data_IF_264783227278
#
_entry.id   IF_264783227278
#
_cell.length_a   1.000
_cell.length_b   1.000
_cell.length_c   1.000
_cell.angle_alpha   90.00
_cell.angle_beta   90.00
_cell.angle_gamma   90.00
#
_symmetry.space_group_name_H-M   'P 1'
#
loop_
_entity.id
_entity.type
_entity.pdbx_description
1 polymer ?
#
# COMPACT_ATOMS: atom_id res chain seq x y z
N UNK A 1 -17.88 42.11 25.12
CA UNK A 1 -17.59 41.97 23.48
C UNK A 1 -16.05 41.07 24.15
N UNK A 2 -14.86 41.30 24.64
CA UNK A 2 -14.03 40.92 24.67
C UNK A 2 -13.78 39.32 25.46
N UNK A 3 -14.82 39.49 26.36
CA UNK A 3 -15.01 38.24 26.80
C UNK A 3 -15.39 36.72 26.30
N UNK A 4 -16.37 37.07 25.24
CA UNK A 4 -16.54 36.17 23.54
C UNK A 4 -15.82 35.74 22.83
N UNK A 5 -14.55 37.22 22.58
CA UNK A 5 -13.34 36.52 21.62
C UNK A 5 -12.62 34.97 22.36
N UNK A 6 -12.65 35.79 23.89
CA UNK A 6 -11.47 34.95 24.35
C UNK A 6 -11.81 33.65 24.40
N UNK A 7 -13.33 33.80 24.85
CA UNK A 7 -13.88 32.27 24.87
C UNK A 7 -13.50 31.40 23.69
N UNK A 8 -13.97 31.81 22.27
CA UNK A 8 -14.32 31.45 21.35
C UNK A 8 -12.32 30.76 20.82
N UNK A 9 -11.23 32.15 21.39
CA UNK A 9 -9.67 31.47 21.02
C UNK A 9 -9.59 30.35 21.45
N UNK A 10 -9.85 30.12 22.94
CA UNK A 10 -9.33 29.21 24.06
C UNK A 10 -10.36 27.81 23.40
N UNK A 11 -11.87 27.66 23.15
CA UNK A 11 -11.95 26.62 22.74
C UNK A 11 -11.82 25.98 21.48
N UNK A 12 -11.16 26.76 20.47
CA UNK A 12 -10.02 26.88 19.00
C UNK A 12 -9.15 26.21 19.48
N UNK A 13 -8.21 26.62 20.40
CA UNK A 13 -6.96 25.94 20.83
C UNK A 13 -7.02 24.63 21.75
N UNK A 14 -8.68 24.55 22.56
CA UNK A 14 -8.68 23.01 22.98
C UNK A 14 -8.82 22.24 21.69
N UNK A 15 -9.72 22.20 20.76
CA UNK A 15 -10.06 21.43 19.63
C UNK A 15 -9.01 21.39 18.69
N UNK A 16 -7.61 22.32 18.45
CA UNK A 16 -6.48 21.82 17.99
C UNK A 16 -5.53 21.08 18.81
N UNK A 17 -5.40 21.34 20.64
CA UNK A 17 -4.73 20.06 21.07
C UNK A 17 -5.22 18.78 21.34
N UNK A 18 -6.40 18.62 21.15
CA UNK A 18 -7.28 17.28 21.03
C UNK A 18 -7.14 16.49 20.12
N UNK A 19 -6.22 16.67 19.27
CA UNK A 19 -6.36 15.37 17.96
C UNK A 19 -4.61 14.41 18.06
N UNK A 20 -4.08 14.52 19.56
CA UNK A 20 -2.47 14.00 19.34
C UNK A 20 -2.91 13.50 20.71
N UNK A 21 -3.56 12.24 20.49
CA UNK A 21 -3.92 10.74 21.53
C UNK A 21 -3.37 9.93 20.71
N UNK A 22 -2.29 9.35 20.22
CA UNK A 22 -1.75 8.17 19.44
C UNK A 22 -1.65 7.18 20.53
N UNK A 23 -2.36 6.33 20.30
CA UNK A 23 -2.18 4.60 21.14
C UNK A 23 -1.15 4.42 21.64
N UNK A 24 -0.46 3.77 22.95
CA UNK A 24 0.81 3.52 23.05
C UNK A 24 0.80 1.92 22.88
N UNK A 25 0.60 1.20 22.25
CA UNK A 25 0.43 0.04 21.69
C UNK A 25 0.36 -0.31 20.26
N UNK A 26 1.33 -0.04 19.39
CA UNK A 26 1.71 -0.63 18.05
C UNK A 26 3.10 -0.89 17.90
N UNK A 27 3.61 -2.03 17.62
CA UNK A 27 4.75 -2.40 17.16
C UNK A 27 5.06 -2.35 15.54
N UNK A 28 4.76 -0.88 15.11
CA UNK A 28 4.57 0.15 13.61
C UNK A 28 6.04 -0.56 13.28
N UNK A 29 5.71 -1.48 12.07
CA UNK A 29 6.33 -2.21 11.20
C UNK A 29 7.36 -0.79 11.00
N UNK A 30 8.10 -0.74 10.91
CA UNK A 30 9.35 0.63 10.14
C UNK A 30 9.03 0.82 8.62
N UNK A 31 8.91 2.21 8.33
CA UNK A 31 8.04 2.42 6.77
C UNK A 31 9.43 3.38 6.40
N UNK A 32 9.33 3.04 4.95
CA UNK A 32 10.62 3.72 4.23
C UNK A 32 9.18 4.88 3.60
N UNK A 33 9.62 5.54 3.55
CA UNK A 33 8.43 6.80 2.73
C UNK A 33 9.20 7.06 1.08
N UNK A 34 8.70 6.81 0.22
CA UNK A 34 9.02 7.18 -1.33
C UNK A 34 7.98 8.17 -1.61
N UNK A 35 7.57 9.22 -1.36
CA UNK A 35 6.58 10.47 -2.13
C UNK A 35 5.35 10.28 -1.05
N UNK A 36 4.28 9.81 -2.09
CA UNK A 36 3.38 9.26 -1.53
C UNK A 36 3.01 7.95 -0.75
N UNK A 37 3.86 7.04 -0.90
CA UNK A 37 3.73 5.54 -0.70
C UNK A 37 4.79 5.55 0.39
N UNK A 38 4.33 4.40 1.20
CA UNK A 38 5.08 3.97 2.35
C UNK A 38 5.42 2.41 1.97
N UNK A 39 6.54 2.00 2.05
CA UNK A 39 6.73 0.47 1.89
C UNK A 39 7.40 0.05 3.06
N UNK A 40 6.71 -0.81 3.49
CA UNK A 40 7.44 -1.87 4.79
C UNK A 40 8.83 -1.99 4.84
N UNK A 41 9.49 -1.66 5.68
CA UNK A 41 11.08 -2.03 6.02
C UNK A 41 10.74 -3.55 6.62
N UNK A 42 10.94 -4.56 6.04
CA UNK A 42 11.22 -6.08 7.03
C UNK A 42 12.35 -6.53 7.57
N UNK A 43 12.17 -6.89 8.85
CA UNK A 43 13.31 -7.61 9.50
C UNK A 43 14.44 -8.14 8.73
N UNK A 44 15.71 -8.18 8.99
CA UNK A 44 16.68 -8.83 8.35
C UNK A 44 16.67 -8.26 6.70
N UNK A 45 16.17 -7.29 6.27
CA UNK A 45 15.92 -6.85 5.03
C UNK A 45 17.12 -5.21 5.29
N UNK A 46 18.07 -5.17 4.39
CA UNK A 46 19.09 -4.19 4.68
C UNK A 46 18.42 -2.86 3.52
N UNK A 47 18.19 -1.87 4.38
CA UNK A 47 17.76 -0.90 3.57
C UNK A 47 18.47 -0.20 2.59
N UNK A 48 18.59 -0.12 0.80
CA UNK A 48 19.28 0.87 0.06
C UNK A 48 18.16 1.13 -0.91
N UNK A 49 17.51 2.37 0.02
CA UNK A 49 16.45 3.03 -0.41
C UNK A 49 16.86 4.14 -1.05
N UNK A 50 16.56 5.17 -2.15
CA UNK A 50 17.05 6.40 -2.87
C UNK A 50 15.80 7.31 -2.74
N UNK A 51 16.33 8.58 -2.52
CA UNK A 51 14.73 9.67 -3.13
C UNK A 51 14.10 8.82 -4.54
N UNK A 52 13.92 8.50 -4.97
CA UNK A 52 13.78 8.04 -6.42
C UNK A 52 12.83 7.01 -6.39
N UNK A 53 13.66 4.90 -5.59
CA UNK A 53 13.14 3.90 -5.41
C UNK A 53 13.01 3.45 -3.92
N UNK A 54 12.47 2.60 -3.13
CA UNK A 54 12.57 2.04 -2.16
C UNK A 54 13.17 0.76 -2.47
N UNK A 55 13.95 0.50 -1.91
CA UNK A 55 14.84 -0.77 -2.36
C UNK A 55 15.66 -1.51 -0.64
N UNK A 56 15.01 -2.78 -0.95
CA UNK A 56 15.63 -3.79 0.10
C UNK A 56 16.30 -5.02 -0.21
N UNK A 57 17.70 -5.54 0.24
CA UNK A 57 18.16 -6.70 -0.16
C UNK A 57 18.21 -7.43 1.03
N UNK A 58 17.94 -9.09 1.17
CA UNK A 58 17.99 -9.96 1.83
C UNK A 58 18.94 -10.58 1.23
N UNK A 59 20.44 -10.37 1.72
CA UNK A 59 21.62 -11.23 1.04
C UNK A 59 21.67 -12.45 1.01
N UNK A 60 21.24 -13.29 2.38
CA UNK A 60 21.06 -14.68 2.12
C UNK A 60 20.44 -15.37 1.24
N UNK A 61 19.10 -14.82 0.99
CA UNK A 61 18.22 -15.27 -0.12
C UNK A 61 18.42 -14.83 -1.20
N UNK A 62 19.73 -13.89 -1.49
CA UNK A 62 19.99 -13.66 -2.81
C UNK A 62 18.93 -12.67 -3.09
N UNK A 63 18.39 -12.13 -2.72
CA UNK A 63 16.64 -11.42 -2.88
C UNK A 63 16.85 -9.96 -2.83
N UNK A 64 15.87 -9.32 -3.63
CA UNK A 64 15.71 -7.81 -3.81
C UNK A 64 14.23 -7.43 -3.33
N UNK A 65 13.92 -6.60 -2.87
CA UNK A 65 12.58 -5.99 -3.43
C UNK A 65 12.71 -4.32 -3.77
N UNK A 66 12.47 -4.30 -4.62
CA UNK A 66 12.51 -2.80 -5.06
C UNK A 66 11.01 -2.09 -5.77
N UNK A 67 10.78 -0.73 -5.23
CA UNK A 67 9.40 -0.11 -5.18
C UNK A 67 9.92 1.13 -6.11
N UNK A 68 9.33 1.43 -7.55
CA UNK A 68 9.25 2.41 -7.94
C UNK A 68 8.41 3.24 -8.19
N UNK A 69 8.25 4.61 -8.93
CA UNK A 69 7.13 5.06 -9.84
C UNK A 69 7.54 5.02 -11.36
N UNK A 70 6.70 4.79 -12.21
CA UNK A 70 6.67 4.25 -13.27
C UNK A 70 6.30 5.15 -14.52
N UNK A 71 6.98 5.89 -15.61
CA UNK A 71 5.97 6.44 -16.75
C UNK A 71 5.71 5.37 -18.10
N UNK A 72 4.74 4.83 -18.00
CA UNK A 72 4.28 3.75 -19.01
C UNK A 72 2.80 3.86 -19.74
N UNK A 73 2.91 3.24 -20.50
CA UNK A 73 1.09 2.72 -21.41
C UNK A 73 0.41 1.93 -20.80
N UNK A 74 1.12 0.56 -19.97
CA UNK A 74 0.86 0.01 -19.18
C UNK A 74 1.57 -1.11 -18.22
N UNK A 75 0.72 -1.46 -17.46
CA UNK A 75 1.72 -2.38 -16.72
C UNK A 75 2.65 -3.00 -16.39
N UNK A 76 2.45 -4.10 -18.04
CA UNK A 76 3.43 -5.14 -18.56
C UNK A 76 4.40 -3.69 -18.61
N UNK A 77 4.40 -3.20 -19.65
CA UNK A 77 5.54 -2.27 -19.99
C UNK A 77 6.35 -1.52 -18.36
N UNK A 78 5.60 -1.11 -17.68
CA UNK A 78 6.24 -0.49 -16.59
C UNK A 78 7.18 -1.58 -15.75
N UNK A 79 6.53 -2.38 -15.49
CA UNK A 79 7.35 -3.54 -14.89
C UNK A 79 8.60 -4.33 -15.54
N UNK A 80 8.51 -4.25 -16.81
CA UNK A 80 9.73 -4.27 -17.70
C UNK A 80 10.28 -3.36 -17.52
N UNK A 81 10.29 -1.86 -17.94
CA UNK A 81 11.02 -0.68 -17.76
C UNK A 81 12.17 -0.90 -16.28
N UNK A 82 10.95 -1.18 -15.10
CA UNK A 82 11.79 -0.88 -13.59
C UNK A 82 12.21 -1.83 -13.73
N UNK A 83 12.34 -3.27 -14.43
CA UNK A 83 12.95 -4.21 -13.83
C UNK A 83 14.80 -3.87 -14.63
N UNK A 84 13.93 -3.71 -15.98
CA UNK A 84 15.40 -3.17 -16.96
C UNK A 84 16.49 -2.61 -16.53
N UNK A 85 16.20 -1.16 -15.92
CA UNK A 85 16.45 -0.09 -15.18
C UNK A 85 17.36 -0.70 -13.93
N UNK A 86 16.37 -1.80 -13.18
CA UNK A 86 17.28 -1.94 -11.80
C UNK A 86 18.39 -3.00 -12.39
N UNK A 87 17.80 -4.30 -13.16
CA UNK A 87 19.04 -5.04 -13.71
C UNK A 87 20.00 -4.58 -14.97
N UNK A 88 20.05 -3.15 -15.35
CA UNK A 88 20.95 -2.68 -16.57
C UNK A 88 20.65 -3.58 -17.79
N UNK A 89 20.20 -4.00 -18.10
CA UNK A 89 19.30 -4.66 -19.43
C UNK A 89 17.92 -4.44 -19.94
N UNK A 90 17.59 -5.11 -21.17
CA UNK A 90 16.25 -5.44 -21.24
C UNK A 90 15.53 -6.69 -21.18
N UNK A 91 14.55 -6.48 -20.94
CA UNK A 91 13.48 -7.32 -20.11
C UNK A 91 12.53 -7.99 -20.98
N UNK A 92 12.53 -9.17 -21.49
CA UNK A 92 11.77 -9.74 -22.10
C UNK A 92 9.61 -9.44 -21.48
N UNK A 93 9.29 -10.24 -22.77
CA UNK A 93 7.97 -10.74 -21.86
C UNK A 93 7.66 -11.49 -20.49
N UNK A 94 6.21 -11.05 -19.77
CA UNK A 94 6.57 -11.80 -18.63
C UNK A 94 5.90 -13.80 -18.90
N UNK A 95 6.39 -15.05 -18.31
CA UNK A 95 6.15 -15.89 -18.27
C UNK A 95 4.34 -15.83 -17.94
N UNK A 96 4.36 -15.33 -16.58
CA UNK A 96 2.84 -15.30 -16.40
C UNK A 96 2.54 -13.60 -16.07
N UNK A 97 1.32 -13.38 -16.46
CA UNK A 97 0.26 -12.19 -16.59
C UNK A 97 -1.09 -12.25 -16.38
N UNK A 98 -1.30 -11.73 -14.87
CA UNK A 98 -3.04 -11.34 -14.62
C UNK A 98 -3.22 -10.15 -14.21
N UNK A 99 -4.42 -9.83 -13.73
CA UNK A 99 -5.17 -8.87 -13.16
C UNK A 99 -5.98 -9.07 -11.40
N UNK A 100 -5.33 -8.57 -10.62
CA UNK A 100 -5.89 -8.69 -9.32
C UNK A 100 -6.33 -7.27 -8.37
N UNK A 101 -7.81 -7.35 -7.80
CA UNK A 101 -8.38 -6.66 -7.38
C UNK A 101 -7.67 -6.69 -5.86
N UNK A 102 -6.74 -6.00 -5.47
CA UNK A 102 -6.60 -5.42 -4.22
C UNK A 102 -7.04 -4.40 -3.52
N UNK A 103 -7.53 -4.50 -2.00
CA UNK A 103 -8.19 -3.08 -1.61
C UNK A 103 -7.88 -1.82 -1.73
N UNK A 104 -6.57 -1.70 -2.48
CA UNK A 104 -6.08 -0.14 -2.61
C UNK A 104 -6.32 -0.45 -4.10
N UNK A 105 -6.78 -1.14 -4.89
CA UNK A 105 -6.53 -1.27 -6.30
C UNK A 105 -6.16 -2.06 -7.54
N UNK A 106 -6.52 -2.12 -8.75
CA UNK A 106 -6.19 -3.40 -9.75
C UNK A 106 -4.88 -3.22 -10.05
N UNK A 107 -3.91 -4.06 -9.88
CA UNK A 107 -2.39 -4.55 -10.15
C UNK A 107 -2.59 -5.84 -11.11
N UNK A 108 -1.22 -5.30 -11.76
CA UNK A 108 -1.19 -6.36 -12.94
C UNK A 108 0.33 -7.10 -12.08
N UNK A 109 -0.36 -8.29 -12.19
CA UNK A 109 0.68 -9.86 -11.76
C UNK A 109 1.21 -10.16 -12.38
N UNK A 110 2.64 -10.27 -12.19
CA UNK A 110 3.59 -10.47 -13.48
C UNK A 110 4.57 -11.55 -12.78
N UNK A 111 5.38 -12.70 -13.52
CA UNK A 111 6.46 -13.14 -13.08
C UNK A 111 7.33 -13.13 -14.55
N UNK A 112 8.32 -13.16 -14.11
CA UNK A 112 9.46 -13.24 -15.45
C UNK A 112 10.68 -14.36 -15.24
N UNK A 113 11.47 -14.89 -16.20
CA UNK A 113 12.86 -15.76 -16.19
C UNK A 113 13.14 -15.14 -16.90
N UNK A 114 14.26 -14.24 -16.08
CA UNK A 114 15.41 -13.20 -16.54
C UNK A 114 16.74 -13.77 -17.35
N UNK A 115 16.92 -15.14 -16.57
CA UNK A 115 17.64 -15.53 -16.89
C UNK A 115 17.64 -16.78 -16.44
N UNK A 116 19.11 -17.66 -16.45
CA UNK A 116 19.24 -19.05 -15.88
C UNK A 116 19.46 -18.57 -14.29
N UNK A 117 19.59 -17.63 -13.89
CA UNK A 117 20.34 -17.53 -12.47
C UNK A 117 19.04 -16.37 -11.56
N UNK A 118 18.28 -15.97 -12.58
CA UNK A 118 17.75 -14.73 -12.03
C UNK A 118 16.16 -14.87 -12.49
N UNK A 119 15.14 -14.64 -11.39
CA UNK A 119 13.80 -14.96 -11.61
C UNK A 119 13.14 -13.53 -10.92
N UNK A 120 12.14 -12.73 -11.72
CA UNK A 120 11.66 -11.67 -10.93
C UNK A 120 10.11 -12.15 -10.76
N UNK A 121 9.28 -11.79 -9.71
CA UNK A 121 8.17 -11.80 -10.07
C UNK A 121 7.32 -10.14 -9.38
N UNK A 122 6.96 -9.60 -10.16
CA UNK A 122 6.07 -7.97 -10.22
C UNK A 122 4.98 -7.37 -10.34
N UNK A 123 5.18 -6.44 -9.08
CA UNK A 123 3.36 -6.15 -9.19
C UNK A 123 3.20 -4.48 -9.72
N UNK A 124 2.65 -4.47 -10.81
CA UNK A 124 2.09 -2.54 -11.33
C UNK A 124 0.75 -2.14 -11.03
N UNK A 125 0.37 -1.19 -10.47
CA UNK A 125 -0.90 -0.45 -10.36
C UNK A 125 -0.78 1.04 -10.94
N UNK A 126 -2.06 1.46 -11.72
CA UNK A 126 -1.85 2.64 -12.15
C UNK A 126 -2.11 3.29 -11.08
N UNK A 127 -1.47 4.69 -11.16
CA UNK A 127 -1.53 5.90 -10.08
C UNK A 127 -1.71 6.98 -11.11
N UNK A 128 -1.74 8.60 -10.44
CA UNK A 128 -1.79 9.62 -10.94
C UNK A 128 -0.59 9.98 -11.55
N UNK A 129 0.75 9.77 -11.14
CA UNK A 129 2.10 9.84 -11.30
C UNK A 129 2.29 9.05 -13.09
N UNK A 130 1.72 7.76 -13.26
CA UNK A 130 1.71 7.01 -13.99
C UNK A 130 1.60 5.35 -13.30
N UNK A 131 3.03 4.72 -13.05
CA UNK A 131 2.34 3.42 -12.52
C UNK A 131 3.40 3.10 -10.83
N UNK A 132 2.88 2.62 -10.29
CA UNK A 132 3.78 1.95 -8.86
C UNK A 132 3.68 0.45 -9.52
N UNK A 133 5.31 0.40 -9.47
CA UNK A 133 5.93 -1.17 -9.59
C UNK A 133 6.08 -1.84 -8.24
N UNK A 134 5.91 -2.71 -7.73
CA UNK A 134 6.83 -3.80 -6.87
C UNK A 134 7.48 -5.24 -7.49
N UNK A 135 8.87 -4.61 -7.71
CA UNK A 135 9.84 -6.03 -8.40
C UNK A 135 10.45 -6.64 -7.10
N UNK A 136 10.30 -7.67 -6.82
CA UNK A 136 10.50 -9.05 -5.73
C UNK A 136 11.95 -10.01 -7.17
N UNK A 137 13.23 -9.61 -6.87
CA UNK A 137 14.13 -10.30 -7.64
C UNK A 137 15.05 -11.50 -6.66
N UNK A 138 14.76 -12.45 -7.54
CA UNK A 138 15.51 -13.29 -6.22
C UNK A 138 17.08 -14.09 -7.66
N UNK A 139 18.23 -14.15 -7.25
CA UNK A 139 19.12 -14.92 -7.98
C UNK A 139 19.96 -15.64 -7.31
N UNK A 140 18.88 -16.57 -7.67
CA UNK A 140 19.56 -18.38 -7.74
C UNK A 140 19.78 -19.10 -8.93
N UNK A 141 21.16 -19.51 -8.98
CA UNK A 141 21.13 -20.49 -9.99
C UNK A 141 20.67 -22.05 -10.18
N UNK A 142 20.15 -21.84 -8.97
CA UNK A 142 20.04 -23.38 -8.29
C UNK A 142 18.46 -23.71 -8.05
N UNK A 143 17.52 -22.85 -8.26
CA UNK A 143 16.13 -22.72 -8.33
C UNK A 143 15.49 -21.31 -9.06
N UNK A 144 14.11 -21.70 -9.28
CA UNK A 144 13.55 -21.10 -10.05
C UNK A 144 11.79 -20.53 -8.97
N UNK A 145 11.96 -19.28 -8.45
CA UNK A 145 10.57 -19.12 -7.73
C UNK A 145 9.85 -17.83 -8.76
N UNK A 146 8.86 -17.94 -8.74
CA UNK A 146 7.77 -17.11 -8.75
C UNK A 146 6.71 -16.85 -7.39
N UNK A 147 6.08 -15.62 -7.30
CA UNK A 147 5.74 -15.01 -5.83
C UNK A 147 4.61 -13.96 -7.15
N UNK A 148 3.08 -14.86 -7.30
CA UNK A 148 1.82 -14.22 -7.16
C UNK A 148 0.52 -14.16 -6.64
N UNK A 149 -0.29 -13.05 -6.20
CA UNK A 149 -1.30 -12.37 -6.08
C UNK A 149 -2.02 -13.24 -7.07
N UNK A 150 -3.35 -13.65 -6.42
CA UNK A 150 -4.29 -13.97 -7.80
C UNK A 150 -5.60 -13.72 -6.87
N UNK A 151 -6.62 -13.50 -7.74
CA UNK A 151 -8.26 -13.90 -7.44
C UNK A 151 -8.20 -15.24 -6.79
N UNK A 152 -9.33 -15.47 -5.92
CA UNK A 152 -9.91 -16.55 -5.43
C UNK A 152 -10.74 -17.20 -6.37
N UNK A 153 -10.97 -18.27 -7.35
CA UNK A 153 -12.41 -18.77 -8.05
C UNK A 153 -13.49 -19.10 -6.97
N UNK A 154 -13.04 -19.16 -6.06
CA UNK A 154 -14.63 -19.58 -5.13
C UNK A 154 -13.65 -18.59 -3.43
N UNK A 155 -14.52 -17.36 -3.58
CA UNK A 155 -14.56 -16.35 -2.38
C UNK A 155 -15.26 -16.57 -1.09
N UNK A 156 -15.50 -18.67 -1.49
CA UNK A 156 -16.10 -18.28 0.35
C UNK A 156 -15.27 -20.01 1.06
N UNK A 157 -14.01 -19.83 0.09
CA UNK A 157 -12.95 -20.66 0.69
C UNK A 157 -11.09 -20.24 0.99
N UNK A 158 -11.22 -20.04 3.03
CA UNK A 158 -10.29 -19.88 3.36
C UNK A 158 -9.23 -21.05 2.88
N UNK A 159 -8.96 -21.74 1.76
CA UNK A 159 -7.52 -22.25 1.48
C UNK A 159 -7.64 -22.06 -0.21
N UNK A 160 -6.12 -21.81 -0.08
CA UNK A 160 -5.47 -21.80 -1.37
C UNK A 160 -5.62 -22.58 -2.90
N UNK A 161 -5.70 -23.82 -2.29
CA UNK A 161 -5.22 -25.13 -2.93
C UNK A 161 -5.88 -25.19 -4.18
N UNK A 162 -7.10 -24.38 -4.57
CA UNK A 162 -7.63 -24.48 -5.60
C UNK A 162 -6.28 -23.40 -6.85
N UNK A 163 -6.36 -22.44 -6.33
CA UNK A 163 -4.97 -21.49 -6.54
C UNK A 163 -3.99 -21.90 -7.11
N UNK A 164 -3.27 -22.61 -5.81
CA UNK A 164 -1.79 -23.38 -5.54
C UNK A 164 -2.10 -24.43 -6.95
N UNK A 165 -3.14 -25.19 -7.22
CA UNK A 165 -3.15 -25.93 -8.44
C UNK A 165 -3.14 -25.24 -9.47
N UNK A 166 -3.80 -24.59 -9.61
CA UNK A 166 -3.81 -23.62 -11.33
C UNK A 166 -2.23 -23.53 -11.44
N UNK A 167 -1.59 -22.63 -10.31
CA UNK A 167 -0.33 -22.16 -10.38
C UNK A 167 0.51 -23.29 -11.21
N UNK A 168 0.60 -24.54 -10.64
CA UNK A 168 1.55 -25.04 -10.21
C UNK A 168 1.35 -26.23 -11.86
N UNK A 169 0.02 -26.22 -11.72
CA UNK A 169 -0.21 -26.73 -13.53
C UNK A 169 0.30 -25.52 -14.53
N UNK A 170 -0.13 -24.18 -14.90
CA UNK A 170 0.06 -23.59 -15.68
C UNK A 170 1.85 -22.76 -15.58
N UNK A 171 2.50 -23.16 -14.44
CA UNK A 171 3.96 -22.42 -14.57
C UNK A 171 5.07 -23.86 -14.74
N UNK A 172 4.47 -24.80 -14.14
CA UNK A 172 5.81 -26.40 -14.30
C UNK A 172 5.01 -27.05 -14.82
N UNK A 173 3.76 -27.52 -15.26
CA UNK A 173 2.63 -28.45 -15.52
C UNK A 173 2.82 -29.36 -14.58
N UNK A 174 2.44 -29.25 -13.43
CA UNK A 174 2.60 -30.28 -12.32
C UNK A 174 1.15 -30.47 -11.55
N UNK A 175 -0.17 -30.91 -11.55
CA UNK A 175 -0.50 -31.24 -10.96
C UNK A 175 -0.90 -31.78 -9.29
N UNK A 176 -1.84 -30.89 -8.61
CA UNK A 176 -1.54 -31.13 -7.69
C UNK A 176 -1.40 -32.17 -6.87
N UNK A 177 -2.26 -33.42 -7.65
CA UNK A 177 -2.22 -34.41 -7.17
C UNK A 177 -1.09 -35.49 -7.04
N UNK A 178 0.15 -34.34 -7.74
CA UNK A 178 1.36 -35.51 -7.56
C UNK A 178 2.12 -34.97 -6.11
N UNK A 179 1.80 -34.06 -5.79
CA UNK A 179 2.39 -33.44 -4.14
C UNK A 179 2.48 -34.53 -3.13
N UNK A 180 3.64 -34.80 -2.81
CA UNK A 180 3.53 -35.22 -1.13
C UNK A 180 3.01 -34.80 -0.39
N UNK A 181 1.49 -34.88 0.35
CA UNK A 181 1.23 -34.44 1.51
C UNK A 181 0.90 -33.11 1.45
N UNK A 182 0.34 -32.63 2.48
CA UNK A 182 0.62 -30.74 2.61
C UNK A 182 1.13 -30.70 4.36
N UNK A 183 1.85 -29.98 4.30
CA UNK A 183 2.30 -29.40 5.47
C UNK A 183 1.29 -27.62 5.75
N UNK A 184 1.42 -27.25 7.09
CA UNK A 184 1.15 -26.32 7.63
C UNK A 184 2.03 -25.39 8.48
N UNK A 185 2.17 -24.69 7.47
CA UNK A 185 3.26 -23.36 8.35
C UNK A 185 2.76 -21.85 8.98
N UNK A 186 2.88 -21.43 10.21
CA UNK A 186 2.30 -20.18 10.74
C UNK A 186 3.65 -19.10 10.03
N UNK A 187 3.65 -17.87 9.32
CA UNK A 187 4.40 -16.95 9.22
C UNK A 187 4.00 -15.50 9.64
N UNK A 188 4.89 -14.63 9.80
CA UNK A 188 4.33 -13.08 10.17
C UNK A 188 3.25 -12.81 8.93
N UNK A 189 2.83 -12.67 8.01
CA UNK A 189 1.75 -12.72 6.60
C UNK A 189 1.09 -13.59 6.71
N UNK A 190 0.85 -14.91 7.72
CA UNK A 190 -0.44 -15.52 8.24
C UNK A 190 -0.21 -17.18 7.84
N UNK A 191 -0.65 -18.21 8.22
CA UNK A 191 -1.18 -19.63 7.56
C UNK A 191 -1.07 -20.10 6.39
N UNK A 192 0.02 -20.59 6.26
CA UNK A 192 0.94 -20.96 4.63
C UNK A 192 0.52 -22.53 4.83
N UNK A 193 0.11 -23.23 3.18
CA UNK A 193 -0.11 -24.87 3.30
C UNK A 193 1.03 -24.81 2.09
N UNK A 194 1.60 -25.91 2.29
CA UNK A 194 3.08 -26.20 1.58
C UNK A 194 2.57 -27.66 1.24
N UNK A 195 2.86 -27.59 -0.19
CA UNK A 195 3.22 -29.29 -1.18
C UNK A 195 4.53 -29.09 -1.44
N UNK A 196 5.30 -30.16 -1.46
CA UNK A 196 6.10 -31.03 -1.70
C UNK A 196 6.14 -32.02 -3.05
N UNK A 197 6.89 -31.60 -4.00
CA UNK A 197 7.22 -32.51 -5.39
C UNK A 197 8.68 -32.42 -5.09
N UNK A 198 9.60 -33.82 -5.35
CA UNK A 198 10.83 -33.60 -5.65
C UNK A 198 11.39 -32.29 -6.47
N UNK A 199 11.11 -31.90 -7.24
CA UNK A 199 11.57 -30.87 -7.72
C UNK A 199 10.62 -29.54 -7.85
N UNK A 200 9.57 -29.47 -7.13
CA UNK A 200 9.03 -28.08 -7.00
C UNK A 200 8.08 -28.47 -5.28
N UNK A 201 8.56 -27.11 -4.97
CA UNK A 201 8.20 -26.64 -3.88
C UNK A 201 6.59 -25.54 -3.78
N UNK A 202 5.40 -25.48 -3.83
CA UNK A 202 4.72 -24.71 -3.56
C UNK A 202 3.95 -24.50 -2.72
N UNK A 203 3.71 -22.94 -2.38
CA UNK A 203 3.17 -22.84 -0.84
C UNK A 203 1.98 -21.67 -1.11
N UNK A 204 0.57 -21.80 -0.52
CA UNK A 204 -0.04 -20.29 -0.61
C UNK A 204 -0.64 -19.72 0.29
N UNK A 205 -1.57 -19.01 0.52
CA UNK A 205 -2.31 -18.43 1.73
C UNK A 205 -3.04 -17.93 1.14
N UNK A 206 -4.61 -17.23 2.09
CA UNK A 206 -5.49 -16.63 1.84
C UNK A 206 -5.46 -15.44 2.06
N UNK A 207 -6.01 -13.75 1.99
CA UNK A 207 -6.32 -12.94 2.69
C UNK A 207 -7.07 -12.21 1.90
N UNK A 208 -8.25 -11.62 2.07
CA UNK A 208 -9.82 -11.11 1.66
C UNK A 208 -9.76 -12.46 0.93
N UNK A 209 -9.92 -11.67 -0.60
CA UNK A 209 -10.69 -11.98 -1.67
C UNK A 209 -9.75 -13.21 -2.78
N UNK A 210 -8.13 -13.10 -1.90
CA UNK A 210 -7.07 -12.99 -2.52
C UNK A 210 -6.13 -14.08 -2.45
N UNK A 211 -5.39 -15.05 -3.04
CA UNK A 211 -4.34 -16.46 -3.02
C UNK A 211 -3.16 -15.85 -3.42
N UNK A 212 -2.36 -15.74 -2.37
CA UNK A 212 -1.13 -15.97 -2.61
C UNK A 212 -0.26 -16.71 -2.61
N UNK A 213 0.42 -17.30 -3.75
CA UNK A 213 0.66 -18.88 -4.05
C UNK A 213 2.56 -18.46 -4.53
N UNK A 214 3.48 -18.87 -3.56
CA UNK A 214 4.53 -18.83 -3.89
C UNK A 214 4.75 -20.23 -4.28
N UNK A 215 5.65 -20.57 -5.73
CA UNK A 215 6.78 -21.34 -6.24
C UNK A 215 7.71 -21.68 -6.51
N UNK A 216 8.21 -22.92 -6.24
CA UNK A 216 10.09 -22.57 -6.22
C UNK A 216 10.76 -24.05 -7.28
N UNK A 217 10.81 -24.27 -8.16
CA UNK A 217 11.51 -25.57 -8.92
C UNK A 217 12.99 -25.42 -8.76
N UNK A 218 13.55 -27.27 -8.69
CA UNK A 218 14.85 -27.05 -8.56
C UNK A 218 15.28 -27.19 -7.38
N UNK A 219 16.56 -26.77 -6.79
CA UNK A 219 17.07 -26.92 -5.05
C UNK A 219 16.05 -26.22 -4.60
N UNK A 220 15.51 -26.80 -3.36
CA UNK A 220 14.84 -26.24 -2.17
C UNK A 220 15.84 -24.87 -1.41
N UNK A 221 15.93 -23.79 -1.59
CA UNK A 221 15.96 -22.19 -0.94
C UNK A 221 15.23 -22.22 0.10
N UNK A 222 15.14 -20.85 0.42
CA UNK A 222 14.04 -20.27 1.51
C UNK A 222 12.93 -19.66 1.13
N UNK A 223 11.89 -20.45 0.11
CA UNK A 223 10.83 -19.94 -0.27
C UNK A 223 9.96 -19.25 0.54
N UNK A 224 10.04 -19.94 2.23
CA UNK A 224 8.86 -19.20 3.14
C UNK A 224 9.47 -17.77 3.64
N UNK A 225 10.69 -17.51 4.09
CA UNK A 225 11.00 -15.90 4.01
C UNK A 225 10.75 -15.67 2.71
N UNK A 226 11.11 -15.95 1.42
CA UNK A 226 10.30 -14.99 0.50
C UNK A 226 9.03 -14.79 0.35
N UNK A 227 8.25 -15.95 0.70
CA UNK A 227 6.69 -15.77 0.52
C UNK A 227 6.38 -14.71 1.47
N UNK A 228 6.94 -14.82 2.74
CA UNK A 228 6.60 -14.31 3.73
C UNK A 228 7.00 -12.75 3.46
N UNK A 229 7.94 -11.92 2.74
CA UNK A 229 8.88 -11.41 2.30
C UNK A 229 7.26 -10.59 1.19
N UNK A 230 7.52 -11.40 0.51
CA UNK A 230 6.33 -10.61 -0.57
C UNK A 230 4.83 -10.33 -0.17
N UNK A 231 4.58 -10.84 0.94
CA UNK A 231 3.14 -11.01 1.32
C UNK A 231 2.98 -9.65 2.27
N UNK A 232 4.06 -9.65 3.27
CA UNK A 232 4.21 -8.88 4.21
C UNK A 232 4.50 -7.16 3.07
N UNK A 233 5.07 -6.99 2.24
CA UNK A 233 5.42 -5.92 1.35
C UNK A 233 4.33 -5.55 1.39
N UNK A 234 3.30 -6.38 0.18
CA UNK A 234 2.00 -6.05 -0.33
C UNK A 234 0.99 -5.77 0.75
N UNK A 235 1.25 -6.50 2.01
CA UNK A 235 -0.44 -6.11 3.37
C UNK A 235 0.16 -4.97 3.83
N UNK A 236 1.23 -4.85 4.15
CA UNK A 236 1.68 -3.24 5.07
C UNK A 236 2.15 -2.42 3.79
N UNK A 237 2.10 -2.59 2.46
CA UNK A 237 2.03 -1.26 1.94
C UNK A 237 0.99 -0.62 1.98
N UNK A 238 1.04 0.94 1.52
CA UNK A 238 0.59 1.69 1.49
C UNK A 238 0.35 3.60 1.05
N UNK A 239 -0.57 3.36 -0.15
CA UNK A 239 -0.74 5.46 -0.22
C UNK A 239 -1.36 5.85 0.77
N UNK A 240 -0.29 6.89 0.93
CA UNK A 240 -0.90 7.91 1.60
C UNK A 240 -1.57 9.36 0.74
N UNK A 241 -2.70 9.38 0.74
CA UNK A 241 -3.49 10.28 -0.18
C UNK A 241 -3.30 11.50 0.17
N UNK A 242 -2.53 12.05 -0.81
CA UNK A 242 -2.49 13.41 -0.69
C UNK A 242 -4.15 14.04 -0.05
N UNK A 243 -3.85 14.42 1.00
CA UNK A 243 -5.18 15.07 1.45
C UNK A 243 -4.83 16.91 1.83
N UNK A 244 -4.08 17.44 1.30
CA UNK A 244 -3.62 18.53 1.22
C UNK A 244 -5.01 19.46 0.45
N UNK A 245 -5.07 18.99 -0.46
CA UNK A 245 -6.27 19.86 -0.96
C UNK A 245 -7.67 19.42 0.00
N UNK A 246 -8.03 18.26 0.35
CA UNK A 246 -9.36 18.38 1.22
C UNK A 246 -9.03 19.49 2.76
N UNK A 247 -7.51 19.45 3.11
CA UNK A 247 -7.55 20.04 4.53
C UNK A 247 -7.51 21.80 3.69
N UNK A 248 -6.85 21.83 2.66
CA UNK A 248 -6.86 23.70 2.37
C UNK A 248 -8.74 23.84 2.04
N UNK A 249 -9.86 22.98 1.38
CA UNK A 249 -11.29 22.99 1.67
C UNK A 249 -11.64 23.02 2.62
N UNK A 250 -11.22 22.30 3.41
CA UNK A 250 -11.72 22.48 5.53
C UNK A 250 -11.63 23.46 5.52
N UNK A 251 -10.02 24.40 5.57
CA UNK A 251 -9.91 25.36 5.95
C UNK A 251 -10.37 26.28 5.40
N UNK A 252 -10.54 26.99 3.84
CA UNK A 252 -11.47 27.60 3.37
C UNK A 252 -13.15 27.84 4.47
N UNK A 253 -13.93 26.63 4.28
CA UNK A 253 -14.84 26.45 4.83
C UNK A 253 -15.02 27.10 6.08
N UNK A 254 -14.30 26.69 6.97
CA UNK A 254 -13.92 27.13 8.31
C UNK A 254 -13.48 28.45 8.70
N UNK A 255 -12.40 29.29 7.52
CA UNK A 255 -12.50 30.56 7.63
C UNK A 255 -14.12 31.32 7.05
N UNK A 256 -14.59 30.80 5.86
CA UNK A 256 -15.87 31.47 5.80
C UNK A 256 -17.36 31.35 6.41
N UNK A 257 -17.20 30.28 7.38
CA UNK A 257 -18.29 30.54 8.28
C UNK A 257 -17.75 31.68 9.31
N UNK A 258 -16.52 31.56 9.85
CA UNK A 258 -15.79 32.57 10.72
C UNK A 258 -15.97 34.23 10.21
N UNK A 259 -15.87 33.96 9.10
CA UNK A 259 -16.21 35.37 8.47
C UNK A 259 -17.67 36.06 8.27
N UNK A 260 -18.73 35.13 8.18
CA UNK A 260 -19.81 34.83 7.96
C UNK A 260 -20.46 35.47 9.53
N UNK A 261 -19.57 34.82 10.58
CA UNK A 261 -20.26 35.11 12.06
C UNK A 261 -19.59 36.86 12.66
N UNK A 262 -18.30 37.06 12.27
CA UNK A 262 -17.88 37.74 12.57
C UNK A 262 -18.87 38.87 11.82
N UNK A 263 -19.01 38.85 10.66
CA UNK A 263 -19.69 40.15 9.47
C UNK A 263 -21.19 40.14 10.14
N UNK A 264 -21.92 39.29 10.82
CA UNK A 264 -23.14 39.41 11.10
C UNK A 264 -22.94 39.97 12.35
N UNK A 265 -22.30 39.83 13.45
CA UNK A 265 -21.89 40.36 14.52
C UNK A 265 -21.53 41.90 14.31
N UNK A 266 -20.82 42.09 12.99
CA UNK A 266 -20.81 43.19 13.25
C UNK A 266 -22.04 44.59 12.41
N UNK A 267 -22.44 43.48 11.48
CA UNK A 267 -23.84 44.05 11.13
C UNK A 267 -25.14 44.39 12.35
N UNK A 268 -25.27 43.61 12.92
CA UNK A 268 -26.33 43.26 14.64
C UNK A 268 -25.84 44.68 15.17
N UNK A 269 -24.42 44.78 15.11
CA UNK A 269 -24.05 46.10 16.15
C UNK A 269 -23.79 47.27 15.70
N UNK A 270 -24.30 47.32 14.54
CA UNK A 270 -24.73 48.89 13.89
C UNK A 270 -25.80 48.97 13.94
N UNK A 271 -26.65 48.14 14.13
CA UNK A 271 -28.19 47.52 14.25
C UNK A 271 -28.62 48.23 15.33
N UNK A 272 -28.16 47.82 16.78
CA UNK A 272 -28.29 48.09 17.83
C UNK A 272 -27.99 49.93 18.52
N UNK A 273 -26.99 50.10 17.91
CA UNK A 273 -26.19 51.27 18.02
C UNK A 273 -27.28 52.47 17.37
N UNK A 274 -27.64 52.37 16.19
CA UNK A 274 -29.24 52.78 15.93
C UNK A 274 -30.56 53.01 16.25
N UNK A 275 -30.44 52.11 16.89
CA UNK A 275 -31.67 51.55 17.92
C UNK A 275 -31.55 52.04 19.21
N UNK A 276 -30.58 52.35 20.09
CA UNK A 276 -30.29 53.24 20.83
C UNK A 276 -30.27 54.26 20.53
N UNK A 277 -29.57 55.19 19.39
CA UNK A 277 -29.61 56.46 19.16
C UNK A 277 -31.50 56.83 19.15
N UNK A 278 -32.15 55.98 18.38
CA UNK A 278 -33.46 56.23 18.37
C UNK A 278 -34.40 56.24 19.30
N UNK A 279 -33.72 55.55 20.19
CA UNK A 279 -34.53 55.38 21.34
C UNK A 279 -34.12 57.00 22.62
N UNK A 280 -33.14 57.09 22.34
CA UNK A 280 -32.36 58.64 23.00
C UNK A 280 -33.12 59.72 22.35
N UNK A 281 -33.57 59.92 20.96
CA UNK A 281 -34.20 61.04 20.68
C UNK A 281 -36.02 60.86 20.90
N UNK A 282 -36.36 59.90 21.01
CA UNK A 282 -37.90 60.00 21.69
C UNK A 282 -37.71 60.46 23.02
N UNK A 283 -36.78 60.10 24.14
CA UNK A 283 -37.25 60.06 25.25
C UNK A 283 -36.73 61.89 25.22
N UNK A 284 -36.19 62.51 24.52
CA UNK A 284 -36.03 63.75 24.66
C UNK A 284 -37.04 64.66 24.12
N UNK A 285 -38.13 63.73 23.25
CA UNK A 285 -39.13 64.35 22.85
C UNK A 285 -40.62 65.09 23.59
N UNK A 286 -40.17 63.56 24.58
CA UNK A 286 -41.54 63.79 25.68
C UNK A 286 -41.25 64.66 26.66
N UNK A 287 -40.26 65.23 26.80
CA UNK A 287 -40.33 66.21 27.91
C UNK A 287 -39.97 67.73 26.89
#
# INVERSE_FOLDING_TARGET
MMNTIIAVAIMLCLLLAGGASASDHDETLPYYRMGAVNVPILEGWANQSSADFAQFELTEAQATIRTAFVSANNGIDAAQAELGEMLGMDIDGPVYSDKVNLADGTWNVLAFDIDEATTASSMARRSEAGFIVINFVERNPAARTVLVAITQADESRDVADPEIARMTEALAGVGLTQFSGVEVIDLASGTWRVFRHPELTAMGTVFGNESYVALQEGQPGDLATLADAYNRTLLGFFVTPDNSHYLALGLAVVFLILGTLVFSFSWRSRGIQRDLALIQQLAQSED
#
